data_IF_353495550577
#
_entry.id   IF_353495550577
#
_cell.length_a   1.000
_cell.length_b   1.000
_cell.length_c   1.000
_cell.angle_alpha   90.00
_cell.angle_beta   90.00
_cell.angle_gamma   90.00
#
_symmetry.space_group_name_H-M   'P 1'
#
loop_
_entity.id
_entity.type
_entity.pdbx_description
1 polymer ?
#
# COMPACT_ATOMS: atom_id res chain seq x y z
N UNK A 1 13.49 -44.73 -14.44
CA UNK A 1 12.61 -43.30 -13.88
C UNK A 1 11.31 -43.51 -14.52
N UNK A 2 9.90 -43.50 -13.11
CA UNK A 2 8.89 -42.79 -13.27
C UNK A 2 8.89 -41.23 -13.64
N UNK A 3 8.09 -41.13 -15.12
CA UNK A 3 7.58 -39.47 -14.89
C UNK A 3 6.58 -39.24 -14.02
N UNK A 4 6.58 -37.87 -13.78
CA UNK A 4 5.35 -37.73 -12.60
C UNK A 4 4.02 -37.79 -13.58
N UNK A 5 2.92 -38.55 -12.76
CA UNK A 5 1.64 -38.58 -13.39
C UNK A 5 1.24 -36.79 -13.22
N UNK A 6 1.09 -36.82 -14.79
CA UNK A 6 0.06 -35.26 -14.93
C UNK A 6 -0.71 -34.85 -14.35
N UNK A 7 -0.89 -34.06 -12.96
CA UNK A 7 -1.75 -33.49 -12.71
C UNK A 7 -3.46 -33.62 -13.36
N UNK A 8 -4.06 -34.20 -13.02
CA UNK A 8 -5.27 -34.22 -14.33
C UNK A 8 -5.36 -32.88 -15.03
N UNK A 9 -5.68 -32.76 -15.59
CA UNK A 9 -6.47 -31.34 -16.32
C UNK A 9 -8.03 -31.14 -15.96
N UNK A 10 -8.29 -30.11 -15.14
CA UNK A 10 -9.56 -29.93 -14.66
C UNK A 10 -10.09 -29.70 -15.99
N UNK A 11 -11.27 -30.40 -15.79
CA UNK A 11 -12.24 -30.31 -17.25
C UNK A 11 -12.73 -28.81 -17.05
N UNK A 12 -13.02 -28.30 -17.79
CA UNK A 12 -13.43 -26.89 -17.39
C UNK A 12 -14.72 -27.70 -17.58
N UNK A 13 -15.77 -27.69 -16.58
CA UNK A 13 -17.33 -27.60 -16.59
C UNK A 13 -17.69 -26.25 -16.89
N UNK A 14 -19.20 -26.39 -17.82
CA UNK A 14 -19.59 -24.61 -18.11
C UNK A 14 -20.23 -24.51 -17.15
N UNK A 15 -20.44 -23.34 -16.57
CA UNK A 15 -20.61 -22.62 -15.69
C UNK A 15 -22.31 -21.67 -15.38
N UNK A 16 -23.37 -21.57 -15.06
CA UNK A 16 -24.04 -20.73 -15.49
C UNK A 16 -23.63 -19.19 -14.67
N UNK A 17 -24.38 -18.32 -15.77
CA UNK A 17 -24.84 -16.87 -15.51
C UNK A 17 -24.78 -17.14 -14.09
N UNK A 18 -25.67 -17.24 -13.07
CA UNK A 18 -26.35 -17.12 -12.28
C UNK A 18 -24.62 -17.56 -11.11
N UNK A 19 -24.07 -18.85 -11.47
CA UNK A 19 -23.08 -19.35 -10.98
C UNK A 19 -22.11 -18.21 -11.09
N UNK A 20 -21.60 -17.56 -12.18
CA UNK A 20 -20.75 -16.45 -11.98
C UNK A 20 -21.16 -15.52 -11.28
N UNK A 21 -22.52 -15.02 -11.31
CA UNK A 21 -22.68 -14.05 -10.10
C UNK A 21 -22.49 -13.90 -8.85
N UNK A 22 -22.60 -15.22 -8.81
CA UNK A 22 -22.84 -15.77 -6.98
C UNK A 22 -21.22 -15.91 -6.95
N UNK A 23 -19.99 -16.31 -7.79
CA UNK A 23 -18.56 -16.31 -7.42
C UNK A 23 -18.42 -15.13 -7.14
N UNK A 24 -18.91 -13.57 -8.09
CA UNK A 24 -18.47 -12.14 -7.96
C UNK A 24 -19.02 -12.13 -6.91
N UNK A 25 -20.17 -11.81 -6.36
CA UNK A 25 -20.26 -11.48 -5.09
C UNK A 25 -19.57 -12.09 -3.93
N UNK A 26 -19.44 -13.57 -3.66
CA UNK A 26 -18.77 -13.77 -3.11
C UNK A 26 -17.28 -13.17 -2.85
N UNK A 27 -16.36 -12.99 -4.42
CA UNK A 27 -15.53 -12.13 -4.12
C UNK A 27 -15.18 -10.69 -3.98
N UNK A 28 -16.25 -10.09 -4.13
CA UNK A 28 -16.32 -8.78 -3.38
C UNK A 28 -16.70 -8.59 -2.09
N UNK A 29 -17.27 -9.65 -1.38
CA UNK A 29 -17.24 -9.94 0.29
C UNK A 29 -16.12 -10.28 0.69
N UNK A 30 -15.59 -10.86 0.41
CA UNK A 30 -14.06 -11.13 0.52
C UNK A 30 -13.08 -10.04 0.74
N UNK A 31 -13.36 -9.01 -0.62
CA UNK A 31 -12.88 -7.34 -0.71
C UNK A 31 -12.82 -7.02 0.35
N UNK A 32 -14.37 -6.68 0.50
CA UNK A 32 -14.60 -5.93 1.72
C UNK A 32 -14.38 -6.42 3.22
N UNK A 33 -14.28 -7.16 3.62
CA UNK A 33 -13.62 -8.47 4.75
C UNK A 33 -12.05 -7.72 4.72
N UNK A 34 -11.24 -7.67 4.12
CA UNK A 34 -9.84 -7.02 3.50
C UNK A 34 -9.72 -5.46 4.15
N UNK A 35 -11.32 -4.97 3.58
CA UNK A 35 -10.68 -3.57 3.62
C UNK A 35 -11.29 -3.01 5.14
N UNK A 36 -11.86 -3.97 5.88
CA UNK A 36 -12.55 -4.04 7.12
C UNK A 36 -11.23 -4.45 8.11
N UNK A 37 -10.48 -5.09 7.77
CA UNK A 37 -9.44 -5.97 8.55
C UNK A 37 -8.06 -4.67 8.41
N UNK A 38 -8.45 -3.86 7.46
CA UNK A 38 -7.23 -3.13 7.12
C UNK A 38 -7.43 -1.71 8.22
N UNK A 39 -9.15 -1.69 7.53
CA UNK A 39 -9.48 -0.38 9.11
C UNK A 39 -9.54 -0.66 10.44
N UNK A 40 -9.44 -2.00 10.80
CA UNK A 40 -9.29 -2.38 12.46
C UNK A 40 -8.18 -1.91 12.61
N UNK A 41 -7.11 -2.24 11.98
CA UNK A 41 -5.82 -2.08 12.11
C UNK A 41 -5.44 -0.80 11.73
N UNK A 42 -5.87 0.27 11.63
CA UNK A 42 -6.10 1.75 11.68
C UNK A 42 -5.47 2.35 10.34
N UNK A 43 -5.96 1.95 9.79
CA UNK A 43 -6.07 2.83 8.24
C UNK A 43 -7.26 3.45 8.19
N UNK A 44 -7.25 4.53 7.34
CA UNK A 44 -8.49 5.44 7.52
C UNK A 44 -9.05 4.47 5.97
N UNK A 45 -10.82 4.38 6.12
CA UNK A 45 -11.27 3.57 4.74
C UNK A 45 -10.90 4.02 3.24
N UNK A 46 -10.81 5.77 3.97
CA UNK A 46 -10.89 6.82 2.38
C UNK A 46 -9.02 6.44 2.16
N UNK A 47 -8.28 5.78 2.68
CA UNK A 47 -6.80 5.72 2.20
C UNK A 47 -6.81 3.62 2.39
N UNK A 48 -7.42 3.47 1.63
CA UNK A 48 -7.67 2.35 1.70
C UNK A 48 -8.15 1.82 0.00
N UNK A 49 -7.10 1.35 -0.71
CA UNK A 49 -7.21 0.85 -2.02
C UNK A 49 -7.24 -0.10 -2.46
N UNK A 50 -7.89 -1.03 -3.56
CA UNK A 50 -7.79 -2.32 -4.38
C UNK A 50 -6.69 -2.21 -5.47
N UNK A 51 -5.70 -3.50 -5.62
CA UNK A 51 -4.46 -3.74 -6.73
C UNK A 51 -5.12 -5.13 -7.23
N UNK A 52 -5.59 -5.22 -8.68
CA UNK A 52 -5.50 -6.80 -8.57
C UNK A 52 -4.43 -6.97 -9.12
N UNK A 53 -3.91 -8.40 -8.97
CA UNK A 53 -2.61 -8.81 -9.53
C UNK A 53 -2.54 -9.08 -11.10
N UNK A 54 -1.53 -9.05 -11.38
CA UNK A 54 -1.75 -8.95 -13.07
C UNK A 54 -0.78 -10.26 -13.38
N UNK A 55 -1.54 -10.97 -14.50
CA UNK A 55 -0.47 -12.39 -14.53
C UNK A 55 0.66 -12.25 -14.80
N UNK A 56 0.97 -10.99 -15.41
CA UNK A 56 2.57 -10.90 -16.04
C UNK A 56 3.63 -10.15 -14.94
N UNK A 57 3.12 -9.95 -13.90
CA UNK A 57 3.92 -9.90 -12.21
C UNK A 57 4.62 -10.66 -11.86
N UNK A 58 4.57 -12.45 -12.40
CA UNK A 58 5.10 -13.54 -11.95
C UNK A 58 6.58 -13.12 -12.26
N UNK A 59 7.60 -13.69 -11.40
CA UNK A 59 9.15 -13.80 -11.77
C UNK A 59 9.24 -15.59 -12.16
N UNK A 60 9.91 -15.99 -11.99
CA UNK A 60 10.60 -17.35 -12.66
C UNK A 60 10.20 -18.16 -11.07
N UNK A 61 10.12 -17.54 -10.21
CA UNK A 61 9.82 -18.64 -9.39
C UNK A 61 8.30 -18.65 -8.67
N UNK A 62 7.69 -18.55 -9.46
CA UNK A 62 6.25 -18.29 -10.07
C UNK A 62 5.51 -17.64 -9.00
N UNK A 63 5.80 -16.35 -8.68
CA UNK A 63 4.78 -15.40 -7.26
C UNK A 63 5.20 -14.03 -8.06
N UNK A 64 4.46 -13.51 -7.38
CA UNK A 64 4.59 -11.61 -8.04
C UNK A 64 6.17 -11.20 -7.58
N UNK A 65 7.01 -10.67 -8.35
CA UNK A 65 8.06 -10.22 -8.45
C UNK A 65 8.44 -9.27 -6.99
N UNK A 66 8.72 -8.87 -6.14
CA UNK A 66 9.28 -8.29 -5.27
C UNK A 66 9.25 -6.35 -5.21
N UNK A 67 9.99 -6.15 -6.60
CA UNK A 67 9.58 -4.84 -7.33
C UNK A 67 7.82 -4.34 -7.19
N UNK A 68 7.11 -5.34 -7.97
CA UNK A 68 6.00 -5.02 -8.13
C UNK A 68 5.05 -4.23 -6.42
N UNK A 69 5.79 -4.99 -5.30
CA UNK A 69 4.72 -4.54 -4.35
C UNK A 69 4.97 -3.41 -3.97
N UNK A 70 6.45 -2.59 -4.38
CA UNK A 70 6.76 -0.97 -4.70
C UNK A 70 6.38 -0.07 -5.48
N UNK A 71 5.71 -0.86 -6.70
CA UNK A 71 4.84 0.11 -7.90
C UNK A 71 3.19 -0.29 -7.12
N UNK A 72 2.92 -0.96 -6.58
CA UNK A 72 2.10 -1.14 -6.06
C UNK A 72 1.53 0.28 -4.83
N UNK A 73 2.81 -0.01 -3.91
CA UNK A 73 2.22 1.13 -2.68
C UNK A 73 2.39 2.34 -3.52
N UNK A 74 3.36 2.77 -4.51
CA UNK A 74 3.29 3.69 -5.05
C UNK A 74 2.09 4.30 -5.55
N UNK A 75 1.72 3.70 -6.14
CA UNK A 75 -0.11 3.95 -6.90
C UNK A 75 -0.67 4.20 -5.90
N UNK A 76 -0.82 3.15 -4.82
CA UNK A 76 -1.87 3.46 -3.81
C UNK A 76 -1.30 5.20 -2.94
N UNK A 77 -0.12 5.15 -2.79
CA UNK A 77 0.11 6.84 -2.12
C UNK A 77 0.02 8.00 -2.82
N UNK A 78 -0.02 7.78 -4.72
CA UNK A 78 -0.12 8.55 -5.42
C UNK A 78 -1.60 8.83 -5.66
N UNK A 79 -2.84 8.05 -5.55
CA UNK A 79 -4.16 7.81 -5.43
C UNK A 79 -4.51 8.77 -3.48
N UNK A 80 -3.43 8.26 -2.65
CA UNK A 80 -4.20 8.71 -1.58
C UNK A 80 -3.73 10.75 -1.16
N UNK A 81 -2.55 10.47 -1.97
CA UNK A 81 -2.22 12.18 -1.83
C UNK A 81 -2.86 12.74 -3.09
N UNK A 82 -3.98 12.23 -3.89
CA UNK A 82 -4.48 12.54 -4.81
C UNK A 82 -5.99 13.22 -3.95
N UNK A 83 -6.21 12.32 -3.49
CA UNK A 83 -7.57 12.44 -2.66
C UNK A 83 -7.56 13.52 -1.10
N UNK A 84 -5.92 13.53 -0.79
CA UNK A 84 -5.79 13.93 0.35
C UNK A 84 -5.55 15.83 -0.22
N UNK A 85 -5.48 15.47 -1.42
CA UNK A 85 -5.39 17.02 -1.89
C UNK A 85 -6.54 18.21 -2.17
N UNK A 86 -7.60 17.24 -2.37
CA UNK A 86 -8.45 17.89 -2.67
C UNK A 86 -9.33 18.60 -1.20
N UNK A 87 -8.79 18.35 -0.13
CA UNK A 87 -8.69 19.18 1.49
C UNK A 87 -7.83 20.16 1.26
N UNK A 88 -7.53 20.47 0.21
CA UNK A 88 -6.55 21.76 0.28
C UNK A 88 -6.39 22.52 -0.34
N UNK A 89 -6.25 23.58 -0.02
CA UNK A 89 -6.05 24.53 -1.20
C UNK A 89 -6.28 24.90 -2.13
N UNK A 90 -6.34 25.26 -3.51
CA UNK A 90 -6.52 25.01 -5.59
C UNK A 90 -4.66 24.95 -5.50
N UNK A 91 -4.05 26.74 -5.03
CA UNK A 91 -2.17 26.23 -5.21
C UNK A 91 -1.81 25.51 -4.77
N UNK A 92 -1.94 25.25 -3.67
CA UNK A 92 -1.17 23.69 -2.30
C UNK A 92 -1.51 22.61 -3.14
N UNK A 93 -2.64 22.35 -3.50
CA UNK A 93 -3.00 21.41 -4.20
C UNK A 93 -2.56 21.07 -5.13
N UNK A 94 -2.48 21.72 -6.26
CA UNK A 94 -1.65 22.03 -7.90
C UNK A 94 -0.27 21.80 -7.45
N UNK A 95 0.45 22.86 -6.48
CA UNK A 95 1.51 22.12 -6.45
C UNK A 95 2.13 21.40 -5.77
N UNK A 96 1.62 20.50 -4.98
CA UNK A 96 1.44 19.34 -4.29
C UNK A 96 1.75 17.85 -5.45
N UNK A 97 0.72 17.82 -6.44
CA UNK A 97 0.58 16.91 -7.59
C UNK A 97 1.45 17.47 -8.88
N UNK A 98 2.05 18.66 -9.29
CA UNK A 98 2.84 19.61 -9.83
C UNK A 98 4.16 19.17 -10.26
N UNK A 99 4.68 19.03 -8.44
CA UNK A 99 6.26 19.04 -8.15
C UNK A 99 7.02 20.43 -8.51
N UNK A 100 5.70 21.52 -7.91
CA UNK A 100 6.18 22.85 -7.75
C UNK A 100 6.02 23.37 -6.66
N UNK A 101 7.03 24.48 -6.35
CA UNK A 101 7.12 25.12 -4.91
C UNK A 101 7.28 23.92 -3.66
N UNK A 102 6.66 23.73 -2.97
CA UNK A 102 7.13 23.01 -1.68
C UNK A 102 6.29 22.17 -1.42
N UNK A 103 6.38 20.47 -1.86
CA UNK A 103 6.37 19.55 -2.23
C UNK A 103 6.83 18.49 -1.31
N UNK A 104 6.30 17.12 -1.22
CA UNK A 104 6.97 15.85 -0.78
C UNK A 104 7.78 14.98 -1.46
N UNK A 105 8.84 14.29 -1.68
CA UNK A 105 9.73 13.96 -2.24
C UNK A 105 9.78 12.06 -1.58
N UNK A 106 10.06 11.39 -1.94
CA UNK A 106 10.43 10.23 -1.30
C UNK A 106 11.97 9.98 -1.37
N UNK A 107 12.03 9.89 -0.18
CA UNK A 107 13.84 9.81 0.56
C UNK A 107 14.00 8.59 0.74
N UNK A 108 13.39 7.48 1.60
CA UNK A 108 13.20 6.06 1.87
C UNK A 108 12.29 5.11 1.40
N UNK A 109 12.61 3.91 1.41
CA UNK A 109 11.44 2.83 1.70
C UNK A 109 11.84 1.82 2.29
N UNK A 110 11.36 1.46 3.74
CA UNK A 110 11.75 0.05 3.83
C UNK A 110 10.10 -1.01 3.76
N UNK A 111 10.54 -2.08 3.04
CA UNK A 111 9.66 -3.15 2.76
C UNK A 111 9.89 -4.45 2.93
N UNK A 112 9.10 -4.71 4.21
CA UNK A 112 9.20 -6.57 4.43
C UNK A 112 8.14 -7.39 3.72
N UNK A 113 8.62 -8.16 2.87
CA UNK A 113 7.75 -9.51 2.26
C UNK A 113 7.34 -10.37 3.62
N UNK A 114 6.07 -10.50 3.73
CA UNK A 114 5.76 -11.52 4.85
C UNK A 114 5.52 -13.10 4.12
N UNK A 115 4.73 -13.05 3.10
CA UNK A 115 4.09 -14.26 2.12
C UNK A 115 4.08 -14.02 0.69
N UNK A 116 4.23 -14.84 0.05
CA UNK A 116 4.42 -14.78 -1.45
C UNK A 116 2.97 -14.43 -2.27
N UNK A 117 2.89 -13.89 -2.64
CA UNK A 117 1.13 -13.71 -3.77
C UNK A 117 1.18 -14.12 -4.56
N UNK A 118 0.33 -14.96 -5.41
CA UNK A 118 0.23 -15.47 -6.61
C UNK A 118 -0.80 -14.94 -7.32
N UNK A 119 -1.10 -15.05 -8.83
CA UNK A 119 -2.11 -14.90 -9.66
C UNK A 119 -3.01 -15.96 -10.01
N UNK A 120 -4.69 -15.74 -9.90
CA UNK A 120 -5.28 -14.73 -9.43
C UNK A 120 -5.65 -14.36 -8.05
N UNK A 121 -5.40 -12.95 -7.69
CA UNK A 121 -5.51 -12.40 -6.45
C UNK A 121 -5.96 -10.69 -6.69
N UNK A 122 -6.66 -10.33 -5.61
CA UNK A 122 -6.76 -8.52 -5.03
C UNK A 122 -5.85 -8.51 -3.97
N UNK A 123 -4.71 -7.58 -4.05
CA UNK A 123 -4.45 -6.91 -3.10
C UNK A 123 -5.06 -6.14 -2.82
N UNK A 124 -5.79 -5.68 -1.56
CA UNK A 124 -5.89 -4.52 -0.58
C UNK A 124 -4.88 -4.01 0.42
N UNK A 125 -4.96 -2.49 -0.48
CA UNK A 125 -3.66 -1.86 0.18
C UNK A 125 -4.00 -0.70 1.75
N UNK A 126 -3.61 -0.33 2.45
CA UNK A 126 -4.04 0.80 3.68
C UNK A 126 -2.40 1.34 3.43
N UNK A 127 -3.21 2.71 3.12
CA UNK A 127 -2.17 3.48 3.62
C UNK A 127 -2.27 5.26 4.56
N UNK A 128 -1.42 5.32 5.36
CA UNK A 128 -1.56 6.20 6.62
C UNK A 128 -0.64 6.85 6.99
N UNK A 129 -0.28 8.07 7.14
CA UNK A 129 0.42 9.04 7.94
C UNK A 129 0.91 8.87 9.43
N UNK A 130 2.11 8.16 9.35
CA UNK A 130 2.26 7.96 11.32
C UNK A 130 2.77 9.59 11.74
N UNK A 131 2.23 9.35 13.03
CA UNK A 131 2.62 10.49 14.05
C UNK A 131 3.85 11.72 13.15
N UNK A 132 3.64 12.36 12.95
CA UNK A 132 4.67 13.51 12.73
C UNK A 132 5.60 13.62 13.80
N UNK A 133 6.77 13.64 13.90
CA UNK A 133 8.23 14.21 14.64
C UNK A 133 8.54 15.19 14.53
N UNK A 134 8.85 15.81 12.89
CA UNK A 134 9.59 16.64 12.59
C UNK A 134 8.45 17.32 11.40
N UNK A 135 9.17 18.92 11.30
CA UNK A 135 8.19 19.31 10.66
C UNK A 135 8.69 19.15 8.89
N UNK A 136 9.43 18.82 8.70
CA UNK A 136 10.20 18.87 6.96
C UNK A 136 10.21 17.32 6.64
N UNK A 137 9.55 16.63 7.35
CA UNK A 137 9.26 15.26 6.83
C UNK A 137 7.64 14.10 7.60
N UNK A 138 7.21 13.29 6.94
CA UNK A 138 6.10 12.43 7.04
C UNK A 138 6.94 10.86 6.75
N UNK A 139 6.85 10.08 7.42
CA UNK A 139 6.44 8.66 7.15
C UNK A 139 5.29 7.83 6.94
N UNK A 140 5.23 7.30 5.92
CA UNK A 140 3.91 6.83 5.08
C UNK A 140 3.79 5.44 5.25
N UNK A 141 2.92 4.78 6.20
CA UNK A 141 2.82 3.64 6.25
C UNK A 141 1.94 2.86 5.29
N UNK A 142 2.30 1.33 5.15
CA UNK A 142 1.74 0.80 4.11
C UNK A 142 1.50 -0.36 4.26
N UNK A 143 0.26 -1.13 4.33
CA UNK A 143 0.07 -2.60 4.83
C UNK A 143 -0.87 -2.89 3.50
N UNK A 144 -0.22 -4.80 2.86
CA UNK A 144 -1.21 -5.32 1.60
C UNK A 144 -1.74 -6.47 2.31
N UNK A 145 -2.69 -6.60 2.03
CA UNK A 145 -3.49 -7.68 2.49
C UNK A 145 -3.86 -8.72 1.22
N UNK A 146 -3.74 -9.81 1.14
CA UNK A 146 -3.99 -10.57 -0.17
C UNK A 146 -5.46 -11.13 0.27
N UNK A 147 -6.34 -10.72 -1.00
CA UNK A 147 -8.16 -11.36 -0.62
C UNK A 147 -7.66 -13.17 -0.84
N UNK A 148 -6.82 -13.35 -1.58
CA UNK A 148 -6.89 -15.10 -1.65
C UNK A 148 -6.46 -15.53 -0.16
N UNK A 149 -5.47 -15.04 0.60
CA UNK A 149 -4.91 -15.83 1.67
C UNK A 149 -5.51 -15.36 3.16
N UNK A 150 -6.35 -13.87 3.04
CA UNK A 150 -6.75 -13.70 3.96
C UNK A 150 -5.84 -13.13 4.97
N UNK A 151 -4.96 -12.98 4.55
CA UNK A 151 -3.82 -12.28 5.35
C UNK A 151 -2.86 -10.54 4.71
N UNK A 152 -2.34 -10.23 5.47
CA UNK A 152 -0.97 -9.55 4.80
C UNK A 152 0.06 -9.96 4.75
N UNK A 153 0.37 -10.11 3.17
CA UNK A 153 1.49 -10.28 2.70
C UNK A 153 2.95 -9.71 2.65
N UNK A 154 2.65 -7.70 2.99
CA UNK A 154 4.07 -7.15 3.16
C UNK A 154 3.45 -5.80 3.27
N UNK A 155 4.50 -5.53 4.48
CA UNK A 155 4.32 -4.51 4.78
C UNK A 155 5.87 -3.07 4.58
N UNK A 156 5.06 -2.13 4.59
CA UNK A 156 6.04 -0.81 4.02
C UNK A 156 6.10 0.41 5.23
N UNK A 157 7.00 0.93 4.85
CA UNK A 157 7.19 2.42 5.38
C UNK A 157 8.31 3.64 4.59
N UNK A 158 7.12 4.20 4.29
CA UNK A 158 8.08 5.36 3.38
C UNK A 158 8.64 6.38 3.82
N UNK A 159 9.81 7.39 4.32
CA UNK A 159 9.58 8.11 4.31
C UNK A 159 9.89 9.15 3.03
N UNK A 160 9.16 10.36 3.60
CA UNK A 160 9.07 11.45 2.64
C UNK A 160 9.48 12.59 3.28
N UNK A 161 10.36 13.43 2.19
CA UNK A 161 10.63 15.10 2.92
C UNK A 161 10.06 16.16 2.48
N UNK A 162 10.03 17.04 2.84
CA UNK A 162 9.38 18.38 2.33
C UNK A 162 10.30 19.07 1.53
N UNK A 163 10.26 19.33 0.36
CA UNK A 163 11.29 19.49 -0.48
C UNK A 163 10.62 20.91 -1.44
N UNK A 164 11.32 21.95 -1.44
CA UNK A 164 11.07 23.35 -2.61
C UNK A 164 11.76 22.84 -3.98
N UNK A 165 10.66 22.35 -4.90
CA UNK A 165 11.34 22.24 -6.25
C UNK A 165 11.49 23.89 -7.04
N UNK A 166 11.54 24.80 -6.69
CA UNK A 166 12.11 25.81 -7.32
C UNK A 166 12.83 26.24 -7.04
N UNK A 167 13.51 26.19 -5.56
CA UNK A 167 14.83 26.63 -5.08
C UNK A 167 16.35 24.77 -4.90
N UNK A 168 15.13 24.07 -5.13
CA UNK A 168 16.11 22.49 -5.13
C UNK A 168 16.40 22.14 -3.53
N UNK A 169 15.68 22.73 -2.69
CA UNK A 169 16.21 22.08 -0.98
C UNK A 169 15.31 21.36 -0.64
N UNK A 170 15.58 21.26 0.55
CA UNK A 170 14.77 20.70 1.99
C UNK A 170 13.87 21.87 2.34
N UNK A 171 13.12 21.94 2.74
CA UNK A 171 11.71 22.81 3.27
C UNK A 171 10.92 22.52 4.55
N UNK A 172 10.01 22.70 4.88
CA UNK A 172 8.90 22.71 5.70
C UNK A 172 7.89 22.26 5.66
N UNK A 173 7.21 21.25 5.58
CA UNK A 173 5.50 21.05 5.35
C UNK A 173 4.68 22.44 5.29
N UNK A 174 3.78 22.86 4.15
CA UNK A 174 3.14 23.66 4.23
C UNK A 174 2.31 23.28 5.45
N UNK A 175 1.58 24.26 6.67
CA UNK A 175 1.01 23.83 7.58
C UNK A 175 -0.68 23.28 7.33
N UNK A 176 -0.99 23.99 5.94
CA UNK A 176 -2.25 23.04 5.94
C UNK A 176 -2.09 21.49 5.14
N UNK A 177 -1.10 21.30 4.93
CA UNK A 177 -0.57 19.97 4.18
C UNK A 177 -0.26 19.10 5.59
N UNK A 178 0.26 19.44 6.90
CA UNK A 178 0.65 19.12 7.75
C UNK A 178 -0.64 18.82 8.51
N UNK A 179 -1.52 20.03 8.38
CA UNK A 179 -3.08 19.50 8.85
C UNK A 179 -3.86 18.29 8.84
N UNK A 180 -3.32 18.22 7.15
CA UNK A 180 -4.59 17.25 6.04
C UNK A 180 -3.54 15.98 6.14
N UNK A 181 -2.36 16.00 6.95
CA UNK A 181 -1.46 14.42 7.11
C UNK A 181 -2.01 14.21 8.30
N UNK A 182 -2.46 14.85 8.89
CA UNK A 182 -2.75 14.37 10.44
C UNK A 182 -4.39 13.58 10.55
N UNK A 183 -5.33 14.40 9.65
CA UNK A 183 -6.46 13.77 9.70
C UNK A 183 -6.21 12.47 9.27
N UNK A 184 -5.49 12.30 8.15
CA UNK A 184 -4.90 10.76 7.83
C UNK A 184 -4.51 10.07 8.09
N UNK A 185 -3.89 10.01 9.96
CA UNK A 185 -2.66 9.60 10.57
C UNK A 185 -3.32 8.05 11.05
N UNK A 186 -2.76 7.01 10.66
CA UNK A 186 -2.87 5.80 10.90
C UNK A 186 -3.07 5.94 12.88
N UNK A 187 -4.03 5.08 13.27
CA UNK A 187 -4.60 5.11 14.83
C UNK A 187 -4.46 3.76 15.14
N UNK A 188 -3.70 2.76 14.05
CA UNK A 188 -3.34 1.60 15.19
C UNK A 188 -2.16 1.25 16.21
N UNK A 189 -2.05 0.47 16.91
CA UNK A 189 -1.15 0.64 18.22
C UNK A 189 0.12 0.50 17.86
N UNK A 190 0.71 0.07 16.92
CA UNK A 190 2.04 0.62 16.44
C UNK A 190 2.61 1.34 15.71
N UNK A 191 3.05 2.62 16.14
CA UNK A 191 3.28 3.76 15.49
C UNK A 191 4.57 4.17 15.20
N UNK A 192 5.54 3.26 15.62
CA UNK A 192 7.18 3.41 15.49
C UNK A 192 7.29 2.64 13.78
N UNK A 193 8.05 3.47 13.19
CA UNK A 193 8.49 2.81 12.09
C UNK A 193 9.56 1.68 12.44
N UNK A 194 9.15 0.77 11.13
CA UNK A 194 9.03 -1.03 10.96
C UNK A 194 10.82 -0.56 11.23
N UNK A 195 11.69 -0.13 10.53
CA UNK A 195 13.19 0.07 10.44
C UNK A 195 13.73 0.16 11.63
N UNK A 196 12.49 1.18 12.41
CA UNK A 196 13.37 1.59 13.92
C UNK A 196 13.21 -0.01 14.82
N UNK A 197 12.16 -0.71 14.54
CA UNK A 197 12.33 -2.11 15.42
C UNK A 197 13.03 -2.95 14.87
N UNK A 198 13.33 -3.27 14.00
CA UNK A 198 14.81 -4.09 13.30
C UNK A 198 16.14 -3.99 14.27
N UNK A 199 16.43 -2.58 13.82
CA UNK A 199 17.87 -2.02 14.85
C UNK A 199 17.89 -2.70 15.78
N UNK A 200 16.72 -2.11 17.02
CA UNK A 200 16.68 -2.59 18.62
C UNK A 200 16.78 -4.38 18.70
N UNK A 201 16.49 -5.30 17.48
CA UNK A 201 16.17 -6.50 17.82
C UNK A 201 17.32 -7.17 17.97
N UNK A 202 19.00 -6.55 17.17
CA UNK A 202 20.30 -6.45 16.48
C UNK A 202 21.13 -6.58 18.37
N UNK A 203 20.75 -5.45 18.74
CA UNK A 203 21.27 -5.50 20.22
C UNK A 203 21.18 -6.44 21.12
N UNK A 204 20.38 -7.90 20.95
CA UNK A 204 20.25 -8.96 22.26
C UNK A 204 21.10 -9.64 21.69
N UNK A 205 22.11 -10.00 21.15
CA UNK A 205 22.77 -11.30 21.31
C UNK A 205 24.68 -10.81 22.39
#
# INVERSE_FOLDING_TARGET
GVLPRARGVRMYHPISTEEVLRENAAYEARINEAEEALSRRGFPRTAIFRQPVVWGEHDQYQHVNNAHYIRWFESARMRWMERMSRTLSPEIASNLVRGRGVGIILASTYCRYRRPVTYPDTVVIGQAALPMKFADRVTVRSQAYSVAQSAIVAEADFECVAYDYDRLCKSSLPPEVADALRAWTYTGEDKEPYCQKTSRRRTVS
#
